data_IF_073791321183
#
_entry.id   IF_073791321183
#
_cell.length_a   1.000
_cell.length_b   1.000
_cell.length_c   1.000
_cell.angle_alpha   90.00
_cell.angle_beta   90.00
_cell.angle_gamma   90.00
#
_symmetry.space_group_name_H-M   'P 1'
#
loop_
_entity.id
_entity.type
_entity.pdbx_description
1 polymer ?
#
# COMPACT_ATOMS: atom_id res chain seq x y z
N UNK A 1 -16.69 -2.61 13.01
CA UNK A 1 -15.97 -4.21 12.44
C UNK A 1 -14.93 -4.23 11.52
N UNK A 2 -14.25 -5.11 11.06
CA UNK A 2 -13.28 -5.29 10.22
C UNK A 2 -13.46 -5.62 8.80
N UNK A 3 -12.74 -4.94 8.11
CA UNK A 3 -12.57 -5.60 6.35
C UNK A 3 -11.12 -6.31 6.42
N UNK A 4 -11.07 -7.66 5.94
CA UNK A 4 -10.20 -8.38 5.71
C UNK A 4 -10.00 -8.88 4.32
N UNK A 5 -8.46 -9.63 3.84
CA UNK A 5 -8.64 -10.22 2.77
C UNK A 5 -9.68 -11.73 3.09
N UNK A 6 -9.70 -12.81 2.02
CA UNK A 6 -10.19 -14.02 1.98
C UNK A 6 -9.13 -14.74 3.33
N UNK A 7 -9.82 -15.28 3.54
CA UNK A 7 -9.53 -16.80 4.82
C UNK A 7 -9.03 -15.65 5.81
N UNK A 8 -8.53 -14.83 5.50
CA UNK A 8 -8.08 -13.86 6.85
C UNK A 8 -9.02 -13.95 8.33
N UNK A 9 -10.43 -13.67 7.56
CA UNK A 9 -11.11 -13.47 9.11
C UNK A 9 -11.42 -14.55 10.15
N UNK A 10 -11.05 -15.71 9.89
CA UNK A 10 -10.89 -17.01 11.12
C UNK A 10 -9.15 -16.84 11.91
N UNK A 11 -8.69 -15.77 11.46
CA UNK A 11 -7.43 -16.03 12.79
C UNK A 11 -7.75 -14.15 13.75
N UNK A 12 -8.94 -13.56 12.97
CA UNK A 12 -9.91 -12.62 13.75
C UNK A 12 -10.51 -12.95 14.64
N UNK A 13 -11.86 -14.27 14.51
CA UNK A 13 -12.37 -14.30 15.26
C UNK A 13 -11.97 -15.76 16.32
N UNK A 14 -10.95 -16.16 16.07
CA UNK A 14 -10.02 -16.84 17.09
C UNK A 14 -9.42 -15.94 18.53
N UNK A 15 -9.53 -14.86 17.67
CA UNK A 15 -8.41 -13.59 18.69
C UNK A 15 -10.18 -12.77 19.35
N UNK A 16 -11.17 -12.97 19.18
CA UNK A 16 -12.35 -12.51 20.03
C UNK A 16 -13.08 -11.60 19.19
N UNK A 17 -12.76 -11.41 17.99
CA UNK A 17 -13.74 -10.81 17.12
C UNK A 17 -14.93 -11.60 16.65
N UNK A 18 -16.34 -10.81 16.81
CA UNK A 18 -17.50 -11.57 16.59
C UNK A 18 -17.70 -11.53 15.39
N UNK A 19 -18.19 -13.00 14.56
CA UNK A 19 -18.11 -13.36 13.38
C UNK A 19 -19.08 -12.36 12.45
N UNK A 20 -19.84 -11.80 12.89
CA UNK A 20 -20.53 -10.78 12.42
C UNK A 20 -20.31 -9.68 12.13
N UNK A 21 -18.67 -8.57 12.39
CA UNK A 21 -18.45 -7.94 12.42
C UNK A 21 -17.43 -8.27 11.65
N UNK A 22 -16.87 -9.35 11.07
CA UNK A 22 -15.34 -9.50 10.38
C UNK A 22 -16.47 -10.00 9.22
N UNK A 23 -15.89 -9.43 8.19
CA UNK A 23 -16.06 -9.38 6.36
C UNK A 23 -15.07 -9.46 5.53
N UNK A 24 -14.69 -11.00 5.09
CA UNK A 24 -14.16 -10.96 3.98
C UNK A 24 -14.30 -10.54 2.35
N UNK A 25 -13.23 -10.08 1.94
CA UNK A 25 -13.07 -9.41 0.58
C UNK A 25 -12.15 -10.39 -0.05
N UNK A 26 -12.75 -10.80 -1.42
CA UNK A 26 -11.68 -11.10 -2.43
C UNK A 26 -11.95 -9.69 -3.44
N UNK A 27 -10.36 -9.49 -4.70
CA UNK A 27 -9.95 -9.01 -4.98
C UNK A 27 -10.95 -8.26 -6.32
N UNK A 28 -11.23 -7.44 -6.32
CA UNK A 28 -12.63 -5.94 -6.91
C UNK A 28 -13.83 -6.10 -6.31
N UNK A 29 -13.80 -6.93 -4.85
CA UNK A 29 -15.15 -6.95 -4.09
C UNK A 29 -15.07 -5.08 -3.50
N UNK A 30 -16.43 -4.88 -3.56
CA UNK A 30 -17.03 -3.36 -2.83
C UNK A 30 -17.47 -3.71 -1.85
N UNK A 31 -17.51 -3.24 -0.82
CA UNK A 31 -18.28 -2.76 0.38
C UNK A 31 -18.75 -1.22 0.79
N UNK A 32 -20.16 -1.19 0.63
CA UNK A 32 -20.93 -0.01 0.84
C UNK A 32 -21.21 -0.10 2.73
N UNK A 33 -19.95 1.35 3.59
CA UNK A 33 -20.51 0.85 4.61
C UNK A 33 -21.25 1.80 5.60
N UNK A 34 -21.34 3.47 4.68
CA UNK A 34 -22.65 3.69 4.73
C UNK A 34 -22.50 5.23 3.42
N UNK A 35 -23.55 6.01 3.68
CA UNK A 35 -24.03 6.44 2.23
C UNK A 35 -22.71 7.47 1.25
N UNK A 36 -21.35 7.81 2.48
CA UNK A 36 -20.34 8.64 1.98
C UNK A 36 -19.34 7.61 1.98
N UNK A 37 -19.05 6.65 2.24
CA UNK A 37 -18.07 5.41 2.17
C UNK A 37 -18.23 4.19 1.97
N UNK A 38 -17.33 4.15 0.56
CA UNK A 38 -17.25 2.93 -0.14
C UNK A 38 -15.73 2.16 -0.08
N UNK A 39 -15.50 0.70 0.14
CA UNK A 39 -13.98 0.46 0.25
C UNK A 39 -13.77 -0.84 -1.52
N UNK A 40 -13.08 -0.74 -1.80
CA UNK A 40 -12.77 -1.61 -3.53
C UNK A 40 -11.76 -2.30 -2.19
N UNK A 41 -11.49 -3.88 -2.09
CA UNK A 41 -10.23 -4.33 -2.62
C UNK A 41 -9.97 -4.04 -3.85
N UNK A 42 -8.34 -4.19 -3.81
CA UNK A 42 -7.53 -4.48 -4.85
C UNK A 42 -6.57 -5.34 -5.08
N UNK A 43 -5.92 -5.85 -6.00
CA UNK A 43 -4.85 -6.53 -5.80
C UNK A 43 -3.57 -5.60 -5.75
N UNK A 44 -2.58 -6.36 -4.91
CA UNK A 44 -1.32 -5.99 -5.10
C UNK A 44 -0.18 -6.95 -5.23
N UNK A 45 1.20 -6.57 -5.32
CA UNK A 45 2.22 -7.30 -5.79
C UNK A 45 2.93 -7.42 -4.73
N UNK A 46 2.35 -8.91 -3.79
CA UNK A 46 2.80 -9.18 -3.23
C UNK A 46 2.43 -10.34 -2.27
N UNK A 47 2.52 -10.91 -0.93
CA UNK A 47 2.42 -12.47 -0.48
C UNK A 47 1.40 -12.23 0.44
N UNK A 48 1.06 -13.51 0.83
CA UNK A 48 0.50 -13.77 2.49
C UNK A 48 1.77 -14.86 3.28
N UNK A 49 2.04 -14.14 4.25
CA UNK A 49 2.31 -15.58 5.33
C UNK A 49 2.16 -15.12 7.04
N UNK A 50 1.58 -16.16 7.68
CA UNK A 50 0.97 -16.15 9.20
C UNK A 50 2.02 -16.87 10.08
N UNK A 51 2.89 -17.32 9.80
CA UNK A 51 4.00 -17.53 10.53
C UNK A 51 5.66 -18.05 9.72
N UNK A 52 6.19 -17.38 10.61
CA UNK A 52 7.66 -17.17 10.54
C UNK A 52 8.61 -18.16 10.01
N UNK A 53 8.32 -19.43 10.82
CA UNK A 53 8.92 -20.58 10.42
C UNK A 53 7.80 -22.18 10.37
N UNK A 54 8.32 -22.44 9.09
CA UNK A 54 8.05 -23.09 8.45
C UNK A 54 7.17 -22.76 7.27
N UNK A 55 7.14 -23.97 6.26
CA UNK A 55 6.46 -23.38 4.99
C UNK A 55 5.26 -23.84 4.58
N UNK A 56 4.15 -24.38 5.81
CA UNK A 56 2.93 -24.84 5.75
C UNK A 56 1.71 -23.47 5.23
N UNK A 57 1.89 -22.66 5.35
CA UNK A 57 1.51 -21.10 5.20
C UNK A 57 1.26 -20.15 4.83
N UNK A 58 2.16 -20.10 3.44
CA UNK A 58 2.94 -18.73 2.86
C UNK A 58 1.06 -19.46 1.39
N UNK A 59 0.26 -17.76 1.20
CA UNK A 59 -0.20 -17.76 0.24
C UNK A 59 -1.57 -18.58 0.57
N UNK A 60 -1.90 -18.90 1.94
CA UNK A 60 -3.41 -19.74 2.32
C UNK A 60 -4.36 -18.64 2.69
N UNK A 61 -3.76 -17.39 2.90
CA UNK A 61 -5.36 -16.18 3.00
C UNK A 61 -4.76 -15.30 1.74
N UNK A 62 -5.86 -14.63 1.32
CA UNK A 62 -5.38 -13.65 0.18
C UNK A 62 -4.89 -12.16 0.52
N UNK A 63 -4.27 -11.47 -0.07
CA UNK A 63 -3.66 -9.88 0.67
C UNK A 63 -4.03 -9.02 -0.73
N UNK A 64 -3.85 -7.15 -0.31
CA UNK A 64 -4.03 -6.70 -1.61
C UNK A 64 -4.08 -5.04 -0.66
N UNK A 65 -4.45 -4.35 -1.85
CA UNK A 65 -4.49 -3.27 -1.42
C UNK A 65 -5.98 -2.49 -1.18
N UNK A 66 -6.44 -1.61 -0.74
CA UNK A 66 -7.63 -0.48 -0.97
C UNK A 66 -7.76 0.61 -1.26
N UNK A 67 -9.17 0.66 -2.23
CA UNK A 67 -9.24 1.95 -2.33
C UNK A 67 -10.24 2.45 -1.65
N UNK A 68 -10.74 3.43 -1.24
CA UNK A 68 -11.51 3.94 -0.06
C UNK A 68 -11.87 5.73 -0.94
N UNK A 69 -13.23 5.41 -1.65
CA UNK A 69 -14.27 6.51 -1.85
C UNK A 69 -15.01 7.31 -0.80
N UNK A 70 -14.13 8.86 -0.43
CA UNK A 70 -15.07 9.26 1.05
C UNK A 70 -15.80 10.65 -0.40
N UNK A 71 -17.12 10.71 -0.07
CA UNK A 71 -17.56 12.19 -0.36
C UNK A 71 -16.99 12.50 -1.72
N UNK A 72 -16.69 11.75 -2.96
CA UNK A 72 -16.42 11.61 -4.07
C UNK A 72 -14.58 11.95 -4.43
N UNK A 73 -14.17 11.82 -3.41
CA UNK A 73 -12.73 11.79 -3.14
C UNK A 73 -11.94 10.19 -3.20
N UNK A 74 -11.28 10.14 -3.71
CA UNK A 74 -10.50 8.57 -3.67
C UNK A 74 -9.39 8.71 -3.17
N UNK A 75 -8.91 7.66 -2.20
CA UNK A 75 -8.00 7.62 -1.56
C UNK A 75 -7.44 6.03 -1.72
N UNK A 76 -6.09 6.10 -2.01
CA UNK A 76 -5.71 4.37 -2.22
C UNK A 76 -4.38 3.91 -1.37
N UNK A 77 -4.94 2.66 -0.66
CA UNK A 77 -4.14 2.77 0.26
C UNK A 77 -3.02 1.43 -0.24
N UNK A 78 -1.81 0.91 -0.87
CA UNK A 78 -1.15 0.38 -1.13
C UNK A 78 -1.00 -1.13 -0.27
N UNK A 79 -0.72 -0.59 0.64
CA UNK A 79 -0.94 -2.26 2.24
C UNK A 79 0.87 -1.88 1.74
N UNK A 80 1.70 -3.40 1.72
CA UNK A 80 2.78 -3.52 0.91
C UNK A 80 2.63 -4.37 -0.54
N UNK A 81 3.47 -3.60 -1.04
CA UNK A 81 3.50 -3.93 -2.74
C UNK A 81 4.77 -3.57 -3.17
N UNK A 82 4.89 -4.67 -4.40
CA UNK A 82 6.34 -4.04 -4.98
C UNK A 82 5.87 -3.42 -6.49
N UNK A 83 6.38 -3.32 -7.48
CA UNK A 83 5.89 -3.11 -8.93
C UNK A 83 5.22 -4.59 -9.59
N UNK A 84 4.36 -3.38 -10.35
CA UNK A 84 3.52 -4.80 -11.34
C UNK A 84 2.67 -3.91 -12.15
N UNK A 85 2.51 -4.93 -13.83
CA UNK A 85 2.21 -3.82 -15.26
C UNK A 85 0.95 -3.68 -14.68
N UNK A 86 0.33 -4.55 -13.75
CA UNK A 86 -1.48 -3.99 -13.65
C UNK A 86 -2.00 -3.15 -13.01
N UNK A 87 -0.72 -2.42 -12.25
CA UNK A 87 -1.62 -0.71 -12.18
C UNK A 87 -1.62 -0.05 -12.66
N UNK A 88 -1.28 0.01 -14.08
CA UNK A 88 -1.28 0.44 -15.35
C UNK A 88 -3.35 0.08 -15.87
N UNK A 89 -3.22 -0.95 -15.42
CA UNK A 89 -5.14 -0.82 -15.92
C UNK A 89 -5.87 -0.70 -14.63
N UNK A 90 -5.43 -1.03 -13.81
CA UNK A 90 -6.01 -0.29 -12.40
C UNK A 90 -6.62 1.37 -12.29
N UNK A 91 -5.03 1.67 -13.30
CA UNK A 91 -5.61 3.57 -12.95
C UNK A 91 -6.63 3.82 -14.39
N UNK A 92 -6.62 3.07 -15.20
CA UNK A 92 -7.51 3.02 -15.97
C UNK A 92 -8.74 3.41 -15.59
N UNK A 93 -8.84 1.89 -14.57
CA UNK A 93 -10.45 1.59 -13.85
C UNK A 93 -10.45 2.28 -13.20
N UNK A 94 -10.07 2.75 -11.87
CA UNK A 94 -10.22 3.55 -10.95
C UNK A 94 -9.71 5.11 -10.82
N UNK A 95 -8.75 5.26 -11.43
CA UNK A 95 -8.15 6.69 -11.69
C UNK A 95 -9.50 7.72 -12.24
N UNK A 96 -9.06 8.85 -11.84
CA UNK A 96 -8.01 9.65 -11.25
C UNK A 96 -7.85 9.20 -9.78
N UNK A 97 -7.11 8.98 -8.86
CA UNK A 97 -7.18 8.83 -7.58
C UNK A 97 -6.17 10.23 -6.71
N UNK A 98 -7.46 10.53 -5.83
CA UNK A 98 -6.40 12.35 -5.14
C UNK A 98 -5.22 11.40 -4.46
N UNK A 99 -5.28 10.86 -3.55
CA UNK A 99 -4.43 10.37 -2.26
C UNK A 99 -3.63 9.14 -2.74
N UNK A 100 -2.83 8.74 -2.94
CA UNK A 100 -2.24 7.26 -2.30
C UNK A 100 -1.02 6.71 -1.24
N UNK A 101 -1.33 6.29 -0.69
CA UNK A 101 -0.51 6.11 0.53
C UNK A 101 0.23 4.67 0.16
N UNK A 102 1.55 4.32 -0.23
CA UNK A 102 2.50 3.12 -0.30
C UNK A 102 3.62 3.06 0.29
N UNK A 103 4.34 1.84 0.83
CA UNK A 103 5.86 1.56 1.22
C UNK A 103 6.75 1.86 -0.06
N UNK A 104 7.99 2.35 1.52
CA UNK A 104 8.90 3.21 0.19
C UNK A 104 10.07 2.51 0.73
N UNK A 105 10.17 1.32 2.03
CA UNK A 105 11.44 0.91 2.80
C UNK A 105 10.97 -0.87 2.48
N UNK A 106 11.99 -1.60 2.81
CA UNK A 106 12.13 -2.67 2.70
C UNK A 106 12.57 -3.81 1.37
N UNK A 107 13.75 -2.63 0.41
CA UNK A 107 13.42 -3.04 -1.04
C UNK A 107 14.91 -3.42 -1.30
N UNK A 108 15.92 -3.78 0.13
CA UNK A 108 17.49 -4.06 -0.36
C UNK A 108 17.84 -4.94 1.01
N UNK A 109 17.70 -6.20 -0.16
CA UNK A 109 18.46 -7.44 0.73
C UNK A 109 19.47 -7.86 0.27
N UNK A 110 19.95 -7.14 -0.54
CA UNK A 110 21.56 -7.38 -1.19
C UNK A 110 22.56 -7.61 0.10
N UNK A 111 23.44 -8.66 0.47
CA UNK A 111 23.84 -9.56 -0.73
C UNK A 111 23.01 -11.01 -0.72
N UNK A 112 21.94 -10.68 0.34
CA UNK A 112 21.21 -12.02 0.07
C UNK A 112 20.29 -12.50 -0.80
N UNK A 113 19.88 -11.58 -1.45
CA UNK A 113 19.39 -11.26 -2.83
C UNK A 113 20.53 -10.57 -3.65
N UNK A 114 20.68 -11.49 -5.10
CA UNK A 114 21.86 -10.80 -5.36
C UNK A 114 21.88 -9.80 -6.09
N UNK A 115 20.56 -9.12 -6.33
CA UNK A 115 19.84 -7.92 -6.99
C UNK A 115 19.98 -6.37 -5.87
N UNK A 116 20.95 -6.05 -5.96
CA UNK A 116 21.04 -4.17 -5.14
C UNK A 116 19.42 -3.72 -5.13
N UNK A 117 19.45 -3.07 -4.10
CA UNK A 117 17.92 -2.21 -4.40
C UNK A 117 16.87 -2.67 -5.02
N UNK A 118 16.21 -3.92 -5.11
CA UNK A 118 15.32 -4.43 -5.96
C UNK A 118 14.68 -5.67 -4.82
N UNK A 119 13.34 -5.59 -4.85
CA UNK A 119 11.88 -6.45 -4.35
C UNK A 119 11.35 -7.15 -5.40
N UNK A 120 10.56 -7.99 -5.65
CA UNK A 120 9.47 -8.38 -5.91
C UNK A 120 8.62 -8.11 -4.96
N UNK A 121 8.76 -8.00 -3.63
CA UNK A 121 7.40 -7.51 -2.82
C UNK A 121 7.28 -6.24 -2.47
N UNK A 122 8.37 -5.49 -2.39
CA UNK A 122 8.31 -4.60 -2.08
C UNK A 122 9.08 -3.55 -2.94
N UNK A 123 8.20 -1.95 -3.40
CA UNK A 123 8.63 -0.85 -4.00
C UNK A 123 9.99 -0.42 -3.43
N UNK A 124 10.90 0.02 -4.35
CA UNK A 124 11.55 1.12 -4.13
C UNK A 124 11.10 2.72 -4.19
N UNK A 125 11.68 3.86 -3.51
CA UNK A 125 11.16 5.06 -3.94
C UNK A 125 10.67 5.40 -5.01
N UNK A 126 11.43 4.94 -6.40
CA UNK A 126 11.29 5.73 -7.93
C UNK A 126 10.03 3.85 -8.15
N UNK A 127 10.34 3.10 -7.93
CA UNK A 127 9.57 2.41 -7.94
C UNK A 127 8.20 2.59 -7.83
N UNK A 128 7.92 2.96 -6.62
CA UNK A 128 6.83 3.56 -6.05
C UNK A 128 5.74 4.71 -7.01
N UNK A 129 7.40 5.54 -6.75
CA UNK A 129 6.61 7.09 -7.73
C UNK A 129 5.99 6.68 -9.21
N UNK A 130 6.31 5.27 -9.60
CA UNK A 130 6.05 4.62 -11.26
C UNK A 130 4.33 4.33 -10.98
N UNK A 131 4.43 3.69 -10.42
CA UNK A 131 3.50 2.73 -9.99
C UNK A 131 2.31 3.22 -9.39
N UNK A 132 2.48 4.20 -8.74
CA UNK A 132 1.68 5.24 -8.02
C UNK A 132 1.19 6.39 -9.28
N UNK A 133 2.13 6.87 -10.34
CA UNK A 133 2.09 7.41 -11.83
C UNK A 133 0.87 6.90 -12.59
N UNK A 134 1.05 5.27 -12.37
CA UNK A 134 0.25 4.05 -13.42
C UNK A 134 -1.03 4.11 -12.87
N UNK A 135 -1.03 4.42 -11.80
CA UNK A 135 -2.50 4.68 -10.84
C UNK A 135 -3.35 5.59 -10.96
N UNK A 136 -2.78 6.60 -11.48
CA UNK A 136 -3.36 7.78 -11.64
C UNK A 136 -3.63 8.55 -10.45
N UNK A 137 -2.40 8.55 -9.59
CA UNK A 137 -2.79 9.41 -8.27
C UNK A 137 -1.79 10.44 -8.36
N UNK A 138 -2.18 11.59 -8.00
CA UNK A 138 -2.12 12.97 -7.58
C UNK A 138 -1.28 13.28 -6.56
N UNK A 139 -1.38 13.03 -5.26
CA UNK A 139 -0.62 13.19 -4.66
C UNK A 139 -0.05 11.64 -3.92
N UNK A 140 0.95 11.76 -3.63
CA UNK A 140 1.40 10.16 -2.59
C UNK A 140 2.29 10.42 -1.39
N UNK A 141 2.07 9.99 -0.59
CA UNK A 141 2.49 9.60 0.94
C UNK A 141 2.83 7.91 0.87
N UNK A 142 4.56 8.57 1.22
CA UNK A 142 5.39 7.63 1.65
C UNK A 142 5.01 7.13 2.96
N UNK A 143 4.87 5.88 2.91
CA UNK A 143 4.60 5.26 4.24
C UNK A 143 5.93 3.36 4.35
N UNK A 144 5.80 2.75 5.62
CA UNK A 144 6.98 1.66 5.39
C UNK A 144 7.95 2.05 6.16
N UNK A 145 8.56 3.29 6.23
CA UNK A 145 10.06 3.38 6.72
C UNK A 145 10.26 3.96 8.09
N UNK A 146 11.66 4.05 8.73
CA UNK A 146 12.16 4.45 9.84
C UNK A 146 11.95 4.19 11.27
N UNK A 147 10.25 3.21 11.34
CA UNK A 147 9.91 2.48 12.06
C UNK A 147 11.09 1.58 12.96
N UNK A 148 11.31 0.15 11.90
CA UNK A 148 12.21 -1.22 12.05
C UNK A 148 13.07 -1.48 10.96
N UNK A 149 14.41 -1.99 11.49
CA UNK A 149 14.93 -2.66 9.74
C UNK A 149 15.10 -3.78 9.80
N UNK A 150 13.77 -3.55 8.30
CA UNK A 150 13.53 -4.67 8.27
C UNK A 150 14.61 -5.34 6.60
N UNK A 151 15.56 -4.28 6.09
CA UNK A 151 16.25 -4.88 5.52
C UNK A 151 17.74 -3.97 5.10
N UNK A 152 18.65 -3.75 4.17
CA UNK A 152 19.73 -3.43 4.51
C UNK A 152 19.78 -1.76 3.80
N UNK A 153 19.15 -1.42 2.93
CA UNK A 153 18.93 -0.02 3.00
C UNK A 153 19.09 1.11 3.92
N UNK A 154 19.89 2.20 4.38
CA UNK A 154 20.04 2.81 4.84
C UNK A 154 18.37 3.69 5.66
N UNK A 155 18.49 3.82 7.04
CA UNK A 155 17.11 3.88 7.63
C UNK A 155 16.31 5.38 7.23
N UNK A 156 17.14 6.10 6.58
CA UNK A 156 16.75 7.39 5.96
C UNK A 156 16.86 7.82 4.90
N UNK A 157 17.61 6.87 3.87
CA UNK A 157 17.47 6.80 2.61
C UNK A 157 15.83 6.53 1.13
N UNK A 158 15.23 6.31 1.85
CA UNK A 158 13.68 5.62 1.49
C UNK A 158 12.85 7.00 1.43
N UNK A 159 12.86 8.11 2.04
CA UNK A 159 12.65 9.04 2.22
C UNK A 159 13.04 10.16 1.59
N UNK A 160 14.54 10.18 1.59
CA UNK A 160 15.72 10.98 0.51
C UNK A 160 15.52 11.11 -1.01
N UNK A 161 15.35 9.58 -1.28
CA UNK A 161 15.14 9.13 -2.19
C UNK A 161 14.18 9.54 -3.26
N UNK A 162 12.76 9.75 -2.13
CA UNK A 162 11.26 9.60 -2.40
C UNK A 162 11.33 11.07 -3.04
N UNK A 163 11.43 12.01 -2.36
CA UNK A 163 11.70 13.54 -2.33
C UNK A 163 12.27 13.41 -4.04
N UNK A 164 13.90 12.88 -3.80
CA UNK A 164 14.55 13.71 -4.74
C UNK A 164 13.95 13.72 -5.64
N UNK A 165 13.63 12.35 -6.17
CA UNK A 165 13.02 11.28 -7.57
C UNK A 165 11.79 12.15 -7.83
N UNK A 166 10.45 12.89 -6.84
CA UNK A 166 9.13 13.19 -7.27
C UNK A 166 9.03 13.76 -8.53
N UNK A 167 10.02 14.98 -9.16
CA UNK A 167 9.61 15.45 -9.93
C UNK A 167 10.17 14.81 -11.63
N UNK A 168 11.11 13.87 -11.24
CA UNK A 168 11.48 12.98 -12.40
C UNK A 168 10.22 11.91 -12.87
N UNK A 169 9.25 11.67 -12.23
CA UNK A 169 8.25 10.67 -11.97
C UNK A 169 7.06 11.90 -12.46
N UNK A 170 6.89 13.05 -12.43
CA UNK A 170 5.85 14.19 -12.90
C UNK A 170 5.12 14.44 -11.86
N UNK A 171 5.59 14.77 -10.72
CA UNK A 171 5.40 14.64 -9.36
C UNK A 171 5.45 15.92 -9.22
N UNK A 172 5.22 17.35 -8.31
CA UNK A 172 5.63 18.48 -7.95
C UNK A 172 6.01 17.81 -6.48
N UNK A 173 7.09 18.78 -6.00
CA UNK A 173 7.60 18.72 -4.71
C UNK A 173 6.69 18.47 -3.44
N UNK A 174 6.01 19.19 -3.71
CA UNK A 174 4.66 19.29 -2.58
C UNK A 174 3.24 17.88 -2.44
N UNK A 175 3.37 17.17 -3.92
CA UNK A 175 2.65 16.12 -4.02
C UNK A 175 3.47 14.88 -3.73
N UNK A 176 4.20 14.67 -3.60
CA UNK A 176 5.39 13.19 -3.25
C UNK A 176 5.61 14.14 -1.70
N UNK A 177 4.65 13.39 -0.80
CA UNK A 177 4.51 13.98 0.85
C UNK A 177 5.36 12.79 1.89
N UNK A 178 5.84 13.16 2.60
CA UNK A 178 6.36 12.41 3.48
C UNK A 178 5.90 12.98 4.71
N UNK A 179 5.22 12.08 6.09
CA UNK A 179 4.88 12.68 7.46
C UNK A 179 6.05 12.52 8.55
N UNK A 180 6.35 12.75 8.97
CA UNK A 180 6.90 12.62 10.63
C UNK A 180 6.13 11.85 11.49
N UNK A 181 7.12 10.78 12.06
CA UNK A 181 6.46 9.95 12.78
C UNK A 181 5.89 10.68 13.92
N UNK A 182 4.29 10.44 13.82
CA UNK A 182 3.53 10.73 14.79
C UNK A 182 2.76 12.01 14.40
N UNK A 183 3.23 12.44 13.10
CA UNK A 183 2.48 13.79 12.59
C UNK A 183 0.71 13.62 12.17
N UNK A 184 -0.20 14.26 12.01
CA UNK A 184 -1.20 13.99 11.87
C UNK A 184 -1.92 15.19 10.94
N UNK A 185 -2.35 14.76 9.70
CA UNK A 185 -3.03 16.01 9.33
C UNK A 185 -4.67 16.09 8.55
N UNK A 186 -4.97 16.62 8.57
CA UNK A 186 -6.79 16.85 8.09
C UNK A 186 -6.25 15.70 6.73
N UNK A 187 -7.60 15.26 6.20
CA UNK A 187 -7.55 14.93 4.64
C UNK A 187 -7.78 15.46 3.77
N UNK A 188 -8.97 17.18 4.11
CA UNK A 188 -8.81 18.37 3.59
C UNK A 188 -7.82 18.80 3.37
N UNK A 189 -6.44 19.07 3.93
CA UNK A 189 -5.63 19.84 4.22
C UNK A 189 -4.65 18.79 2.81
N UNK A 190 -4.31 17.61 2.19
CA UNK A 190 -4.12 16.79 1.46
C UNK A 190 -4.44 17.23 -0.04
N UNK A 191 -6.04 16.97 0.13
CA UNK A 191 -6.49 16.55 -1.06
C UNK A 191 -7.58 17.63 -2.01
N UNK A 192 -7.51 18.55 -1.32
CA UNK A 192 -7.71 20.24 -1.85
C UNK A 192 -6.73 20.90 -2.52
#
# INVERSE_FOLDING_TARGET
>A
GVLVPLKLGKYFTKNGYKKDTVKEMDWFDKIKINDEITITMLPSQHWSKRWIWGDGNTNRTLWGSFLIEYKGKKIFFACDTGPAPFYKELGKKFGPIDLGFGNLGAYNFYPIVPVKDKSTAHANPEELLSLMKDLEVKKVIGMHWGTAILSLEPIWEPPVRFKANAENFGYKKEDAIIFKIGEIKKLEELIN
#
